data_IF_853570458327
#
_entry.id   IF_853570458327
#
_cell.length_a   1.000
_cell.length_b   1.000
_cell.length_c   1.000
_cell.angle_alpha   90.00
_cell.angle_beta   90.00
_cell.angle_gamma   90.00
#
_symmetry.space_group_name_H-M   'P 1'
#
loop_
_entity.id
_entity.type
_entity.pdbx_description
1 polymer ?
#
# COMPACT_ATOMS: atom_id res chain seq x y z
N UNK A 1 -5.79 -5.59 -13.33
CA UNK A 1 -5.36 -5.49 -11.87
C UNK A 1 -5.87 -6.19 -11.19
N UNK A 2 -4.98 -6.73 -10.39
CA UNK A 2 -5.16 -8.01 -8.80
C UNK A 2 -6.09 -7.23 -7.90
N UNK A 3 -5.52 -5.96 -7.79
CA UNK A 3 -6.12 -4.64 -6.44
C UNK A 3 -7.95 -5.04 -6.54
N UNK A 4 -8.06 -4.66 -7.01
CA UNK A 4 -10.14 -4.44 -7.24
C UNK A 4 -10.39 -5.70 -6.57
N UNK A 5 -10.12 -6.97 -7.45
CA UNK A 5 -10.50 -8.43 -6.62
C UNK A 5 -10.26 -8.49 -4.96
N UNK A 6 -8.90 -7.88 -4.88
CA UNK A 6 -8.41 -7.98 -3.59
C UNK A 6 -9.42 -7.06 -2.59
N UNK A 7 -9.90 -6.08 -2.32
CA UNK A 7 -10.04 -5.57 -1.41
C UNK A 7 -11.72 -5.75 -1.90
N UNK A 8 -12.45 -6.17 -2.96
CA UNK A 8 -13.65 -6.88 -2.69
C UNK A 8 -13.92 -8.14 -1.62
N UNK A 9 -12.81 -8.68 -1.82
CA UNK A 9 -12.42 -10.30 -1.14
C UNK A 9 -11.99 -9.58 0.25
N UNK A 10 -11.58 -8.26 0.66
CA UNK A 10 -10.99 -8.25 2.06
C UNK A 10 -12.42 -7.44 2.62
N UNK A 11 -13.28 -7.23 1.89
CA UNK A 11 -14.21 -6.39 1.91
C UNK A 11 -14.42 -5.01 2.42
N UNK A 12 -13.50 -4.07 1.80
CA UNK A 12 -12.91 -2.65 1.94
C UNK A 12 -13.78 -1.94 0.91
N UNK A 13 -14.48 -2.29 0.23
CA UNK A 13 -15.49 -1.92 -0.72
C UNK A 13 -16.46 -1.42 -0.25
N UNK A 14 -16.90 -1.75 1.10
CA UNK A 14 -18.19 -1.49 1.36
C UNK A 14 -18.22 -0.92 2.76
N UNK A 15 -19.32 0.07 3.62
CA UNK A 15 -19.27 0.67 4.80
C UNK A 15 -18.77 -0.54 5.67
N UNK A 16 -17.91 -0.11 7.22
CA UNK A 16 -17.59 0.99 7.13
C UNK A 16 -16.42 1.87 6.59
N UNK A 17 -15.49 0.75 5.67
CA UNK A 17 -14.47 1.10 4.86
C UNK A 17 -15.07 2.19 3.78
N UNK A 18 -14.17 3.25 3.18
CA UNK A 18 -14.01 4.27 2.58
C UNK A 18 -12.98 4.16 1.86
N UNK A 19 -12.82 3.76 0.92
CA UNK A 19 -11.92 4.17 -0.10
C UNK A 19 -11.66 5.50 -0.76
N UNK A 20 -10.86 6.17 -0.42
CA UNK A 20 -10.70 7.34 -0.94
C UNK A 20 -9.53 7.66 -1.96
N UNK A 21 -9.42 8.19 -3.27
CA UNK A 21 -8.03 8.25 -4.25
C UNK A 21 -7.63 9.85 -3.79
N UNK A 22 -6.87 9.83 -3.64
CA UNK A 22 -5.92 11.83 -3.54
C UNK A 22 -5.52 11.62 -4.81
N UNK A 23 -5.39 12.86 -5.48
CA UNK A 23 -4.62 12.82 -6.54
C UNK A 23 -3.65 11.56 -7.01
N UNK A 24 -3.42 10.67 -8.42
CA UNK A 24 -2.48 9.91 -8.56
C UNK A 24 -0.42 10.85 -8.87
N UNK A 25 0.10 10.52 -8.19
CA UNK A 25 1.80 10.97 -8.67
C UNK A 25 2.30 9.97 -9.47
N UNK A 26 3.34 11.12 -10.32
CA UNK A 26 3.99 10.49 -11.55
C UNK A 26 5.36 9.99 -10.64
N UNK A 27 5.86 8.93 -10.68
CA UNK A 27 6.83 8.58 -10.73
C UNK A 27 7.79 8.48 -11.38
N UNK A 28 9.19 8.73 -11.91
CA UNK A 28 9.97 8.89 -12.50
C UNK A 28 11.63 8.14 -12.06
N UNK A 29 11.97 7.12 -12.88
CA UNK A 29 13.35 6.60 -11.76
C UNK A 29 14.07 6.58 -13.43
N UNK A 30 15.19 7.02 -13.17
CA UNK A 30 16.51 7.18 -14.06
C UNK A 30 17.28 5.67 -13.82
N UNK A 31 17.27 5.23 -14.91
CA UNK A 31 17.77 3.76 -15.13
C UNK A 31 19.02 4.35 -15.95
N UNK A 32 20.24 3.38 -16.11
CA UNK A 32 21.20 3.80 -17.23
C UNK A 32 20.67 3.45 -18.35
N UNK A 33 20.06 2.64 -18.94
CA UNK A 33 19.18 2.19 -20.09
C UNK A 33 18.03 2.92 -20.39
N UNK A 34 17.37 3.35 -19.41
CA UNK A 34 15.58 4.12 -20.13
C UNK A 34 15.20 4.95 -18.78
N UNK A 35 14.44 5.91 -19.19
CA UNK A 35 13.55 7.02 -18.39
C UNK A 35 12.48 5.44 -18.12
N UNK A 36 12.41 5.35 -17.27
CA UNK A 36 11.16 4.18 -16.29
C UNK A 36 9.78 5.51 -15.40
N UNK A 37 8.94 5.36 -16.40
CA UNK A 37 7.85 6.25 -15.67
C UNK A 37 6.57 5.65 -15.72
N UNK A 38 5.90 6.06 -14.31
CA UNK A 38 4.96 5.48 -13.91
C UNK A 38 4.11 6.33 -13.00
N UNK A 39 2.89 5.78 -12.70
CA UNK A 39 1.65 6.62 -11.70
C UNK A 39 1.60 5.39 -10.32
N UNK A 40 1.59 6.09 -9.45
CA UNK A 40 1.19 5.94 -8.26
C UNK A 40 -0.27 6.09 -7.99
N UNK A 41 -0.96 5.25 -7.76
CA UNK A 41 -2.96 5.73 -7.65
C UNK A 41 -2.69 4.87 -5.93
N UNK A 42 -3.03 6.06 -5.37
CA UNK A 42 -3.49 5.88 -3.88
C UNK A 42 -4.25 5.56 -3.32
N UNK A 43 -4.97 4.84 -2.64
CA UNK A 43 -6.29 4.35 -2.31
C UNK A 43 -6.15 4.46 -0.94
N UNK A 44 -6.62 5.21 0.16
CA UNK A 44 -6.65 5.26 1.28
C UNK A 44 -8.27 4.79 2.23
N UNK A 45 -7.88 3.09 2.45
CA UNK A 45 -9.38 2.43 2.81
C UNK A 45 -9.76 3.08 3.86
N UNK A 46 -9.51 3.09 5.36
CA UNK A 46 -10.41 3.99 6.17
C UNK A 46 -8.60 4.57 6.80
N UNK A 47 -8.42 5.96 7.15
CA UNK A 47 -7.71 6.98 7.54
C UNK A 47 -6.40 6.61 8.25
N UNK A 48 -6.29 5.12 8.81
CA UNK A 48 -4.78 4.40 9.25
C UNK A 48 -4.54 2.94 8.62
N UNK A 49 -5.25 2.82 7.73
CA UNK A 49 -4.71 2.21 6.60
C UNK A 49 -4.86 2.17 4.98
N UNK A 50 -3.95 2.07 4.73
CA UNK A 50 -3.01 2.53 3.24
C UNK A 50 -3.02 1.27 2.16
N UNK A 51 -3.42 1.71 0.97
CA UNK A 51 -3.29 0.80 -0.04
C UNK A 51 -2.94 1.56 -1.46
N UNK A 52 -2.12 1.53 -1.48
CA UNK A 52 -0.96 2.18 -2.72
C UNK A 52 -0.73 1.12 -3.72
N UNK A 53 -1.35 1.24 -5.33
CA UNK A 53 -0.98 0.70 -6.47
C UNK A 53 0.08 1.24 -7.02
N UNK A 54 1.16 0.72 -7.73
CA UNK A 54 2.03 1.49 -8.67
C UNK A 54 1.48 0.56 -10.01
N UNK A 55 1.22 1.70 -10.97
CA UNK A 55 0.74 1.28 -12.26
C UNK A 55 2.25 1.92 -13.32
N UNK A 56 2.66 0.78 -13.63
CA UNK A 56 4.27 1.51 -14.84
C UNK A 56 3.51 1.21 -16.56
N UNK A 57 4.24 1.75 -17.34
CA UNK A 57 3.53 1.36 -18.58
C UNK A 57 4.28 0.56 -19.22
N UNK A 58 5.30 0.23 -19.13
CA UNK A 58 6.25 -1.04 -19.23
C UNK A 58 7.68 -1.13 -18.34
N UNK A 59 7.92 -2.42 -18.01
CA UNK A 59 9.40 -2.37 -16.82
C UNK A 59 8.33 -2.31 -15.76
N UNK A 60 7.90 -3.47 -15.15
CA UNK A 60 7.47 -3.28 -13.66
C UNK A 60 8.30 -2.76 -12.61
N UNK A 61 7.96 -1.01 -12.05
CA UNK A 61 8.80 -0.38 -11.13
C UNK A 61 8.79 -0.97 -10.37
N UNK A 62 10.18 -1.74 -9.51
CA UNK A 62 10.53 -1.93 -7.69
C UNK A 62 9.33 -1.71 -7.23
N UNK A 63 8.88 -2.59 -6.30
CA UNK A 63 7.78 -2.12 -5.24
C UNK A 63 8.95 -1.21 -4.30
N UNK A 64 10.17 -1.44 -3.72
CA UNK A 64 11.04 -0.13 -2.97
C UNK A 64 11.26 1.09 -3.28
N UNK A 65 11.08 1.19 -5.10
CA UNK A 65 11.54 2.34 -5.14
C UNK A 65 9.86 3.28 -5.05
N UNK A 66 9.15 2.72 -4.45
CA UNK A 66 7.59 3.28 -4.15
C UNK A 66 8.07 4.04 -2.68
N UNK A 67 8.46 3.87 -1.77
CA UNK A 67 8.50 3.73 -0.25
C UNK A 67 9.00 5.05 0.12
N UNK A 68 9.72 6.23 -0.92
CA UNK A 68 9.63 7.52 -0.24
C UNK A 68 8.10 7.97 -0.20
N UNK A 69 7.48 7.62 -1.45
CA UNK A 69 6.00 8.35 -1.84
C UNK A 69 4.94 7.78 -0.44
N UNK A 70 5.66 6.81 -0.36
CA UNK A 70 3.93 6.01 0.36
C UNK A 70 4.33 6.25 2.04
N UNK A 71 5.48 6.23 2.44
CA UNK A 71 5.82 7.07 3.17
C UNK A 71 5.74 8.74 3.49
N UNK A 72 5.69 9.80 2.49
CA UNK A 72 5.17 10.93 2.68
C UNK A 72 3.87 10.97 2.77
N UNK A 73 2.92 10.15 2.11
CA UNK A 73 1.66 9.99 2.48
C UNK A 73 1.30 9.87 3.71
N UNK A 74 1.84 8.55 3.93
CA UNK A 74 1.58 7.74 5.55
C UNK A 74 2.10 9.21 6.54
N UNK A 75 2.77 9.86 6.45
CA UNK A 75 3.31 11.05 7.45
C UNK A 75 2.45 12.00 7.12
N UNK A 76 1.58 12.46 6.49
CA UNK A 76 0.64 13.37 6.54
C UNK A 76 -1.30 12.59 6.97
N UNK A 77 -0.96 11.98 8.20
CA UNK A 77 -1.83 11.51 8.44
C UNK A 77 -2.38 12.26 9.53
N UNK A 78 -3.45 12.73 10.05
CA UNK A 78 -3.33 13.48 11.40
C UNK A 78 -3.42 12.79 12.62
N UNK A 79 -3.64 11.39 12.41
CA UNK A 79 -3.84 10.42 13.79
C UNK A 79 -1.97 9.76 14.25
N UNK A 80 -1.22 10.64 14.78
CA UNK A 80 0.21 10.08 14.75
C UNK A 80 0.21 9.32 16.10
N UNK A 81 -0.91 9.18 17.35
CA UNK A 81 -0.95 8.76 18.43
C UNK A 81 -0.76 6.94 18.48
N UNK A 82 -1.08 6.66 17.11
CA UNK A 82 -1.05 5.00 16.70
C UNK A 82 -0.35 4.65 15.41
N UNK A 83 0.51 3.39 15.82
CA UNK A 83 0.65 2.58 14.24
C UNK A 83 -0.33 3.10 12.84
N UNK A 84 0.13 3.46 11.70
CA UNK A 84 0.12 3.41 10.76
C UNK A 84 0.21 2.48 9.65
N UNK A 85 -0.89 1.83 9.11
CA UNK A 85 -0.40 0.55 8.13
C UNK A 85 -0.54 0.63 6.95
N UNK A 86 0.38 0.39 5.38
CA UNK A 86 0.41 0.50 4.31
C UNK A 86 0.21 -1.06 3.41
N UNK A 87 -0.22 -0.93 2.52
CA UNK A 87 0.11 -2.69 1.53
C UNK A 87 0.47 -1.72 0.27
N UNK A 88 1.71 -2.07 -0.27
CA UNK A 88 1.61 -1.46 -1.99
C UNK A 88 1.94 -2.71 -2.90
N UNK A 89 1.49 -2.19 -3.86
CA UNK A 89 1.77 -3.53 -5.31
C UNK A 89 2.20 -2.61 -6.35
N UNK A 90 2.97 -3.41 -6.89
CA UNK A 90 2.39 -3.26 -8.33
C UNK A 90 2.22 -3.80 -9.82
N UNK A 91 1.12 -4.63 -9.07
CA UNK A 91 1.22 -6.15 -9.88
C UNK A 91 1.71 -7.38 -9.79
N UNK A 92 2.89 -7.65 -9.78
CA UNK A 92 3.88 -8.44 -9.55
C UNK A 92 4.15 -9.10 -8.32
N UNK A 93 3.94 -7.99 -7.09
CA UNK A 93 4.00 -8.67 -6.08
C UNK A 93 3.19 -7.66 -4.88
N UNK A 94 3.54 -7.86 -3.31
CA UNK A 94 2.51 -6.99 -2.46
C UNK A 94 3.85 -6.60 -1.26
N UNK A 95 4.18 -5.54 -0.54
CA UNK A 95 4.65 -5.10 0.71
C UNK A 95 3.57 -4.39 1.58
N UNK A 96 4.08 -4.70 2.54
CA UNK A 96 3.47 -4.08 3.85
C UNK A 96 4.08 -3.27 4.44
N UNK A 97 3.78 -1.64 5.23
CA UNK A 97 4.61 -0.87 6.11
C UNK A 97 4.09 -0.88 7.08
N UNK A 98 4.66 -0.55 7.86
CA UNK A 98 3.91 -0.09 9.43
C UNK A 98 4.75 1.36 9.70
N UNK A 99 4.33 2.49 10.09
CA UNK A 99 4.91 3.87 10.53
C UNK A 99 4.69 3.89 11.50
N UNK A 100 5.47 3.95 12.78
CA UNK A 100 5.08 4.81 14.09
C UNK A 100 5.42 6.18 14.07
N UNK A 101 4.51 7.08 14.60
CA UNK A 101 5.04 8.41 14.51
C UNK A 101 4.96 9.31 16.46
N UNK A 102 5.21 8.07 17.07
CA UNK A 102 5.33 8.29 18.58
C UNK A 102 6.18 8.25 18.88
N UNK A 103 7.12 10.21 18.97
CA UNK A 103 8.25 10.48 19.65
C UNK A 103 8.97 10.67 17.54
N UNK A 104 10.14 10.17 18.06
CA UNK A 104 10.67 10.25 16.44
C UNK A 104 10.24 9.09 15.21
N UNK A 105 9.75 9.54 14.24
CA UNK A 105 9.04 8.84 12.83
C UNK A 105 10.34 7.52 13.39
N UNK A 106 9.51 6.29 13.15
CA UNK A 106 9.95 4.72 12.52
C UNK A 106 9.34 4.22 11.38
N UNK A 107 9.69 3.85 10.79
CA UNK A 107 9.12 2.51 9.95
C UNK A 107 9.56 1.13 9.55
N UNK A 108 8.89 0.12 9.48
CA UNK A 108 9.56 -0.94 9.16
C UNK A 108 8.92 -1.78 7.61
N UNK A 109 9.14 -2.49 6.97
CA UNK A 109 8.99 -3.22 6.03
C UNK A 109 8.51 -4.62 5.81
N UNK A 110 8.07 -5.27 5.63
CA UNK A 110 8.03 -6.77 5.10
C UNK A 110 8.49 -7.10 3.92
N UNK A 111 9.13 -9.02 3.84
CA UNK A 111 9.16 -9.65 2.98
C UNK A 111 8.01 -9.20 2.18
N UNK A 112 8.94 -9.29 0.71
CA UNK A 112 7.72 -9.31 -0.45
C UNK A 112 7.10 -10.46 -0.97
N UNK A 113 5.79 -10.17 -0.94
CA UNK A 113 4.86 -11.40 -1.31
C UNK A 113 4.38 -11.56 -3.08
N UNK A 114 5.83 -12.18 -3.84
CA UNK A 114 5.10 -12.38 -4.98
C UNK A 114 3.83 -13.28 -5.44
N UNK A 115 3.43 -13.10 -6.58
CA UNK A 115 2.58 -13.26 -6.89
C UNK A 115 2.70 -14.39 -8.20
N UNK A 116 3.83 -14.70 -8.42
CA UNK A 116 4.32 -15.98 -9.64
C UNK A 116 5.76 -16.31 -8.51
N UNK A 117 6.00 -17.67 -9.23
CA UNK A 117 5.21 -18.60 -10.00
C UNK A 117 4.78 -20.24 -9.46
N UNK A 118 5.05 -20.26 -7.93
CA UNK A 118 4.56 -21.86 -7.38
C UNK A 118 3.86 -21.83 -6.41
N UNK A 119 3.45 -20.59 -5.43
CA UNK A 119 2.01 -20.72 -4.78
C UNK A 119 1.82 -19.16 -4.63
N UNK A 120 0.52 -19.13 -5.23
CA UNK A 120 -0.41 -17.42 -4.97
C UNK A 120 -0.17 -17.31 -3.72
N UNK A 121 0.53 -15.90 -3.12
CA UNK A 121 0.39 -14.98 -1.73
C UNK A 121 -0.46 -14.58 -1.91
N UNK A 122 -1.43 -14.56 -2.69
CA UNK A 122 -2.62 -13.69 -2.10
C UNK A 122 -3.53 -13.80 -1.15
N UNK A 123 -3.46 -15.49 -0.73
CA UNK A 123 -4.42 -16.07 0.98
C UNK A 123 -3.49 -15.19 1.84
N UNK A 124 -2.13 -14.95 1.96
CA UNK A 124 -1.20 -14.91 2.63
C UNK A 124 -1.40 -13.32 2.72
N UNK A 125 -1.73 -12.63 1.95
CA UNK A 125 -2.00 -10.94 1.43
C UNK A 125 -3.32 -10.64 2.33
N UNK A 126 -4.28 -11.73 1.88
CA UNK A 126 -5.56 -11.28 2.06
C UNK A 126 -5.74 -11.81 4.20
N UNK A 127 -4.46 -12.65 4.54
CA UNK A 127 -4.67 -12.82 5.98
C UNK A 127 -4.41 -11.90 6.72
N UNK A 128 -3.60 -11.10 6.29
CA UNK A 128 -2.87 -9.88 6.52
C UNK A 128 -3.52 -8.46 6.63
N UNK A 129 -4.34 -8.17 5.57
CA UNK A 129 -4.98 -7.38 5.13
C UNK A 129 -6.18 -7.28 6.44
N UNK A 130 -6.98 -8.34 6.29
CA UNK A 130 -8.22 -8.10 7.26
C UNK A 130 -7.67 -7.62 8.09
N UNK A 131 -7.03 -8.62 9.76
CA UNK A 131 -7.20 -7.53 10.58
C UNK A 131 -6.29 -6.07 10.25
N UNK A 132 -5.99 -6.20 9.61
CA UNK A 132 -5.40 -4.92 9.80
C UNK A 132 -6.54 -3.86 9.69
N UNK A 133 -7.68 -4.21 8.38
CA UNK A 133 -8.77 -3.44 8.66
C UNK A 133 -10.05 -3.06 9.55
N UNK A 134 -9.91 -4.37 10.27
CA UNK A 134 -10.45 -4.26 11.59
C UNK A 134 -10.03 -3.31 12.73
N UNK A 135 -8.44 -3.78 13.02
CA UNK A 135 -7.82 -2.89 13.63
C UNK A 135 -7.85 -1.18 13.60
N UNK A 136 -7.64 -0.48 12.30
CA UNK A 136 -7.72 0.19 11.62
C UNK A 136 -9.17 1.05 12.06
N UNK A 137 -10.42 -0.01 12.37
CA UNK A 137 -11.62 0.67 12.70
C UNK A 137 -12.03 0.90 14.70
N UNK A 138 -11.16 -0.26 15.31
CA UNK A 138 -11.25 -0.41 16.59
C UNK A 138 -10.88 1.09 16.97
N UNK A 139 -9.74 1.90 16.17
CA UNK A 139 -9.02 3.01 16.88
C UNK A 139 -8.66 3.93 16.47
N UNK A 140 -10.72 3.90 15.96
CA UNK A 140 -11.08 5.37 15.80
C UNK A 140 -11.97 5.54 16.52
N UNK A 141 -12.43 5.20 17.46
CA UNK A 141 -13.14 5.30 18.71
C UNK A 141 -12.61 5.72 19.64
#
# INVERSE_FOLDING_TARGET
MVVAPLLTVAGFLDPPFQIRSPESVEITIEDPVEIVKGLIDVLVVHDRLWVLVIESKRNGIPLPSALPQILAYMMTNPHQDQPIFAMATNGDGFIFLKLSQDGTPQYDVSDSFLLWPRRNKFYDVLRILKPLGQLSLLIAH
#
